data_IF_317162770777
#
_entry.id   IF_317162770777
#
_cell.length_a   1.000
_cell.length_b   1.000
_cell.length_c   1.000
_cell.angle_alpha   90.00
_cell.angle_beta   90.00
_cell.angle_gamma   90.00
#
_symmetry.space_group_name_H-M   'P 1'
#
loop_
_entity.id
_entity.type
_entity.pdbx_description
1 polymer ?
#
# COMPACT_ATOMS: atom_id res chain seq x y z
N UNK A 1 5.93 10.70 17.95
CA UNK A 1 5.85 10.53 16.56
C UNK A 1 6.41 11.25 15.48
N UNK A 2 7.53 10.27 15.53
CA UNK A 2 8.96 10.57 14.65
C UNK A 2 9.10 10.70 12.85
N UNK A 3 8.20 10.32 12.57
CA UNK A 3 8.46 9.73 10.95
C UNK A 3 7.24 11.04 10.38
N UNK A 4 6.39 11.57 10.92
CA UNK A 4 5.55 12.92 10.64
C UNK A 4 6.10 13.83 10.58
N UNK A 5 7.11 14.28 11.77
CA UNK A 5 8.32 15.21 11.90
C UNK A 5 8.81 15.37 10.62
N UNK A 6 9.46 14.20 10.39
CA UNK A 6 10.66 13.90 9.30
C UNK A 6 9.95 14.23 7.88
N UNK A 7 9.01 13.77 7.60
CA UNK A 7 8.13 13.86 6.40
C UNK A 7 7.53 15.13 6.16
N UNK A 8 7.33 16.12 7.27
CA UNK A 8 7.19 17.58 7.33
C UNK A 8 8.25 18.06 7.14
N UNK A 9 9.56 18.15 7.47
CA UNK A 9 10.50 18.76 7.13
C UNK A 9 11.20 18.14 6.00
N UNK A 10 11.09 17.54 4.78
CA UNK A 10 10.98 16.84 3.84
C UNK A 10 10.43 17.74 2.70
N UNK A 11 8.94 18.31 3.21
CA UNK A 11 8.05 19.16 2.69
C UNK A 11 7.03 18.20 1.77
N UNK A 12 6.22 17.14 2.44
CA UNK A 12 5.37 16.15 2.30
C UNK A 12 4.28 17.59 1.56
N UNK A 13 3.48 16.81 1.22
CA UNK A 13 2.20 18.20 0.48
C UNK A 13 0.61 17.83 1.55
N UNK A 14 0.67 17.05 1.53
CA UNK A 14 -0.70 16.42 2.21
C UNK A 14 -0.34 15.22 3.39
N UNK A 15 -1.42 15.38 4.69
CA UNK A 15 -1.33 14.09 5.71
C UNK A 15 -2.93 13.57 5.32
N UNK A 16 -3.18 12.40 5.02
CA UNK A 16 -4.28 11.48 5.16
C UNK A 16 -4.47 11.28 6.71
N UNK A 17 -5.83 11.14 7.06
CA UNK A 17 -6.15 11.28 8.27
C UNK A 17 -6.72 9.68 8.40
N UNK A 18 -6.06 8.78 9.43
CA UNK A 18 -6.61 7.67 9.72
C UNK A 18 -7.86 6.90 10.17
N UNK A 19 -8.84 5.93 9.56
CA UNK A 19 -10.06 5.61 10.85
C UNK A 19 -9.68 5.19 12.20
N UNK A 20 -8.49 4.64 12.71
CA UNK A 20 -8.63 4.58 13.95
C UNK A 20 -9.19 5.72 14.70
N UNK A 21 -8.64 4.82 16.34
CA UNK A 21 -9.03 6.27 17.73
C UNK A 21 -7.69 6.18 18.34
N UNK A 22 -6.99 7.11 18.52
CA UNK A 22 -6.41 7.17 20.02
C UNK A 22 -6.87 7.10 21.14
N UNK A 23 -6.86 6.08 21.91
CA UNK A 23 -7.75 6.46 23.66
C UNK A 23 -9.28 6.89 23.31
N UNK A 24 -9.29 5.74 22.18
CA UNK A 24 -11.50 6.04 22.26
C UNK A 24 -11.60 7.22 21.29
N UNK A 25 -10.81 8.38 21.01
CA UNK A 25 -11.11 9.57 20.10
C UNK A 25 -11.06 9.37 18.78
N UNK A 26 -12.31 9.37 18.13
CA UNK A 26 -11.44 9.16 16.21
C UNK A 26 -10.46 10.02 15.80
N UNK A 27 -9.19 9.64 14.89
CA UNK A 27 -8.54 10.55 14.36
C UNK A 27 -9.45 11.97 13.64
N UNK A 28 -10.60 11.16 12.69
CA UNK A 28 -10.76 12.11 12.39
C UNK A 28 -11.70 13.78 12.81
N UNK A 29 -12.41 12.89 14.07
CA UNK A 29 -12.51 14.06 15.23
C UNK A 29 -11.59 14.58 16.01
N UNK A 30 -10.20 14.18 16.14
CA UNK A 30 -9.46 14.67 17.15
C UNK A 30 -8.37 15.74 16.92
N UNK A 31 -9.40 17.32 17.42
CA UNK A 31 -8.75 18.39 17.16
C UNK A 31 -7.72 18.88 17.43
N UNK A 32 -7.20 17.97 18.71
CA UNK A 32 -6.19 18.07 19.42
C UNK A 32 -4.68 18.24 18.90
N UNK A 33 -4.93 16.22 17.86
CA UNK A 33 -3.72 15.49 17.35
C UNK A 33 -3.71 16.81 16.23
N UNK A 34 -4.64 16.84 15.36
CA UNK A 34 -4.79 17.09 13.86
C UNK A 34 -4.54 18.67 13.82
N UNK A 35 -4.98 19.36 14.58
CA UNK A 35 -4.61 20.78 14.56
C UNK A 35 -3.80 21.69 15.40
N UNK A 36 -3.43 21.06 16.73
CA UNK A 36 -3.07 21.66 17.96
C UNK A 36 -1.27 21.33 17.75
N UNK A 37 -1.39 19.38 17.67
CA UNK A 37 -0.24 19.15 17.03
C UNK A 37 -0.10 19.22 15.44
N UNK A 38 -0.57 18.79 14.91
CA UNK A 38 0.00 18.71 13.45
C UNK A 38 0.03 19.95 12.78
N UNK A 39 -0.57 20.95 12.99
CA UNK A 39 -0.92 22.02 12.29
C UNK A 39 -0.52 23.38 13.03
N UNK A 40 -0.17 23.05 14.37
CA UNK A 40 0.53 24.64 14.97
C UNK A 40 1.96 24.01 15.86
N UNK A 41 1.47 22.80 16.09
CA UNK A 41 3.00 22.50 16.82
C UNK A 41 3.89 21.60 15.59
N UNK A 42 3.90 20.61 15.29
CA UNK A 42 4.60 20.20 13.87
C UNK A 42 4.78 21.83 12.94
N UNK A 43 4.01 22.76 12.63
CA UNK A 43 4.27 23.29 11.78
C UNK A 43 3.85 23.13 10.29
N UNK A 44 2.94 22.68 10.06
CA UNK A 44 2.55 21.62 8.68
C UNK A 44 1.66 22.75 8.00
N UNK A 45 2.11 22.96 6.54
CA UNK A 45 1.63 23.67 5.62
C UNK A 45 0.62 23.19 4.71
N UNK A 46 0.94 22.06 4.08
CA UNK A 46 0.22 21.56 3.16
C UNK A 46 -1.00 21.72 3.95
N UNK A 47 -2.10 20.47 3.14
CA UNK A 47 -3.53 20.19 3.75
C UNK A 47 -3.53 18.86 4.24
N UNK A 48 -4.40 18.68 4.62
CA UNK A 48 -5.34 17.56 5.56
C UNK A 48 -6.04 16.69 5.01
N UNK A 49 -6.13 15.32 4.52
CA UNK A 49 -7.25 15.23 3.84
C UNK A 49 -8.30 13.91 4.74
N UNK A 50 -8.91 13.63 4.63
CA UNK A 50 -9.16 12.40 5.45
C UNK A 50 -9.24 10.92 4.42
N UNK A 51 -9.29 10.03 5.20
CA UNK A 51 -9.57 8.74 4.36
C UNK A 51 -10.80 8.84 3.71
N UNK A 52 -10.87 7.55 3.29
CA UNK A 52 -11.97 7.07 2.21
C UNK A 52 -13.49 7.44 2.90
N UNK A 53 -14.77 7.91 3.04
CA UNK A 53 -15.82 7.68 4.24
C UNK A 53 -15.29 8.00 5.43
N UNK A 54 -14.21 8.55 5.67
CA UNK A 54 -13.36 8.47 7.12
C UNK A 54 -14.19 9.26 8.23
N UNK A 55 -15.44 10.29 7.49
CA UNK A 55 -16.33 11.66 8.27
C UNK A 55 -17.14 10.28 8.49
N UNK A 56 -17.76 9.48 7.62
CA UNK A 56 -18.68 8.82 7.94
C UNK A 56 -18.62 7.79 9.23
N UNK A 57 -17.38 6.95 9.71
CA UNK A 57 -17.09 6.11 10.32
C UNK A 57 -16.72 7.10 11.72
N UNK A 58 -16.90 8.51 12.06
CA UNK A 58 -16.94 8.94 13.20
C UNK A 58 -18.00 8.73 14.17
N UNK A 59 -19.15 8.07 13.25
CA UNK A 59 -20.55 7.72 14.19
C UNK A 59 -20.89 6.25 14.09
N UNK A 60 -21.42 5.71 15.30
CA UNK A 60 -21.49 4.77 15.13
C UNK A 60 -22.77 3.80 15.19
N UNK A 61 -23.51 3.27 14.23
CA UNK A 61 -22.97 2.87 12.70
C UNK A 61 -22.33 4.31 12.10
N UNK A 62 -21.44 3.68 10.86
CA UNK A 62 -21.87 5.07 10.30
C UNK A 62 -22.34 5.50 9.80
N UNK A 63 -22.08 7.18 8.96
CA UNK A 63 -23.26 8.14 8.83
C UNK A 63 -24.60 8.23 9.78
N UNK A 64 -24.85 7.69 10.59
CA UNK A 64 -25.87 7.81 11.06
C UNK A 64 -26.24 9.50 11.91
N UNK A 65 -25.10 10.02 11.92
CA UNK A 65 -25.33 11.89 12.14
C UNK A 65 -24.05 12.34 10.76
N UNK A 66 -24.68 12.46 9.65
CA UNK A 66 -23.65 13.18 8.94
C UNK A 66 -23.13 13.96 9.30
N UNK A 67 -24.46 14.91 9.27
CA UNK A 67 -24.32 16.97 9.84
C UNK A 67 -22.90 16.68 10.97
N UNK A 68 -23.03 16.15 11.55
CA UNK A 68 -22.01 16.08 13.09
C UNK A 68 -21.05 15.53 12.51
N UNK A 69 -20.87 14.45 11.17
CA UNK A 69 -19.67 14.25 11.06
C UNK A 69 -18.90 14.92 10.09
N UNK A 70 -19.56 15.79 9.88
CA UNK A 70 -19.23 16.51 8.61
C UNK A 70 -18.46 18.22 9.67
N UNK A 71 -19.69 18.69 10.54
CA UNK A 71 -19.15 19.67 11.47
C UNK A 71 -17.78 18.79 12.51
N UNK A 72 -17.64 18.09 13.09
CA UNK A 72 -16.43 17.72 14.10
C UNK A 72 -15.39 17.29 12.87
N UNK A 73 -15.20 16.74 11.43
CA UNK A 73 -14.34 16.64 10.68
C UNK A 73 -13.54 17.84 10.23
N UNK A 74 -14.85 18.67 9.90
CA UNK A 74 -14.04 20.06 10.17
C UNK A 74 -13.48 21.25 10.48
N UNK A 75 -13.97 20.87 11.93
CA UNK A 75 -13.27 21.39 13.16
C UNK A 75 -12.53 20.93 13.37
N UNK A 76 -12.37 19.95 13.33
CA UNK A 76 -11.11 19.00 13.83
C UNK A 76 -9.98 19.50 13.06
N UNK A 77 -9.89 20.13 12.05
CA UNK A 77 -9.28 20.80 11.31
C UNK A 77 -8.98 20.01 9.72
N UNK A 78 -9.43 19.09 9.37
CA UNK A 78 -9.92 18.39 7.79
C UNK A 78 -9.71 19.77 7.07
N UNK A 79 -8.68 19.58 5.90
CA UNK A 79 -9.45 20.20 4.74
C UNK A 79 -9.63 20.00 3.47
N UNK A 80 -9.15 18.38 3.48
CA UNK A 80 -10.30 17.99 2.17
C UNK A 80 -10.55 16.87 2.44
N UNK A 81 -12.01 17.09 2.24
CA UNK A 81 -12.67 15.34 2.44
C UNK A 81 -12.95 14.53 1.02
N UNK A 82 -12.44 13.29 1.18
CA UNK A 82 -12.37 12.24 0.64
C UNK A 82 -14.12 11.38 0.45
N UNK A 83 -14.81 11.70 -0.21
CA UNK A 83 -16.25 11.44 -0.79
C UNK A 83 -16.24 10.59 -2.08
N UNK A 84 -16.04 9.50 -2.18
CA UNK A 84 -16.31 8.72 -3.77
C UNK A 84 -17.72 9.00 -4.33
N UNK A 85 -18.81 9.73 -3.54
CA UNK A 85 -20.25 9.41 -4.18
C UNK A 85 -20.74 10.16 -3.79
N UNK A 86 -21.19 10.58 -2.90
CA UNK A 86 -22.25 11.49 -1.94
C UNK A 86 -22.10 12.85 -1.81
N UNK A 87 -20.97 13.56 -2.84
CA UNK A 87 -20.93 15.03 -2.68
C UNK A 87 -21.69 15.76 -2.57
N UNK A 88 -23.41 15.56 -3.17
CA UNK A 88 -24.12 16.85 -2.45
C UNK A 88 -24.25 16.73 -1.45
N UNK A 89 -24.62 15.61 -0.86
CA UNK A 89 -24.32 15.73 0.72
C UNK A 89 -23.63 16.94 1.72
N UNK A 90 -22.71 16.17 1.22
CA UNK A 90 -21.84 16.92 1.88
C UNK A 90 -21.30 18.37 1.88
N UNK A 91 -21.58 18.68 0.50
CA UNK A 91 -21.66 20.55 0.19
C UNK A 91 -22.88 20.96 0.92
N UNK A 92 -23.59 19.96 1.00
CA UNK A 92 -25.17 20.56 1.72
C UNK A 92 -25.08 20.82 2.80
N UNK A 93 -24.40 19.84 3.55
CA UNK A 93 -24.38 19.92 4.98
C UNK A 93 -23.28 20.90 5.44
N UNK A 94 -21.91 21.25 5.00
CA UNK A 94 -21.38 22.13 5.09
C UNK A 94 -21.51 23.42 4.96
N UNK A 95 -22.09 23.52 3.59
CA UNK A 95 -22.47 24.90 3.55
C UNK A 95 -23.83 25.48 4.49
N UNK A 96 -24.97 24.48 4.90
CA UNK A 96 -25.53 25.04 5.95
C UNK A 96 -24.65 25.04 6.89
N UNK A 97 -23.53 24.25 7.66
CA UNK A 97 -22.98 24.38 8.93
C UNK A 97 -22.23 26.32 9.14
N UNK A 98 -22.06 26.20 7.87
CA UNK A 98 -21.31 28.10 7.93
C UNK A 98 -22.32 29.15 8.08
N UNK A 99 -23.24 28.69 7.03
CA UNK A 99 -24.41 29.83 7.31
C UNK A 99 -25.55 30.28 8.37
N UNK A 100 -25.42 29.06 9.56
CA UNK A 100 -25.45 28.75 10.73
C UNK A 100 -24.29 29.20 11.58
N UNK A 101 -23.47 29.99 11.20
CA UNK A 101 -22.18 30.25 11.48
C UNK A 101 -21.77 29.32 12.95
N UNK A 102 -22.24 27.40 12.61
CA UNK A 102 -21.35 26.73 13.19
C UNK A 102 -19.89 26.25 13.11
N UNK A 103 -19.85 26.20 11.83
CA UNK A 103 -18.37 26.83 11.36
C UNK A 103 -18.29 28.03 10.84
N UNK A 104 -17.08 28.50 11.17
CA UNK A 104 -16.61 30.23 11.24
C UNK A 104 -15.88 29.85 9.30
N UNK A 105 -15.97 31.06 9.01
CA UNK A 105 -15.84 31.11 7.91
C UNK A 105 -14.11 31.31 7.79
N UNK A 106 -13.26 31.56 8.93
CA UNK A 106 -11.70 31.46 8.91
C UNK A 106 -11.70 29.77 9.10
N UNK A 107 -12.13 29.17 9.60
CA UNK A 107 -11.89 27.57 8.81
C UNK A 107 -12.22 27.34 7.70
N UNK A 108 -12.98 27.47 6.93
CA UNK A 108 -12.92 27.45 5.24
C UNK A 108 -11.69 27.83 4.88
N UNK A 109 -11.31 29.29 4.89
CA UNK A 109 -10.28 29.81 4.66
C UNK A 109 -9.01 29.56 4.90
N UNK A 110 -9.09 28.95 5.93
CA UNK A 110 -7.21 27.97 6.34
C UNK A 110 -7.24 26.70 5.32
N UNK A 111 -8.67 25.86 5.35
CA UNK A 111 -8.68 24.85 4.53
C UNK A 111 -8.38 25.08 3.27
N UNK A 112 -9.17 26.02 2.43
CA UNK A 112 -8.80 26.37 0.99
C UNK A 112 -7.32 27.04 0.67
N UNK A 113 -6.69 27.85 1.90
CA UNK A 113 -5.49 28.64 1.65
C UNK A 113 -4.56 27.63 1.51
N UNK A 114 -4.93 26.20 2.17
CA UNK A 114 -3.92 24.89 2.58
C UNK A 114 -3.77 24.21 0.51
N UNK A 115 -5.23 23.75 0.30
CA UNK A 115 -5.29 23.67 -1.08
C UNK A 115 -4.79 24.48 -2.32
N UNK A 116 -5.07 25.04 -2.37
CA UNK A 116 -4.65 26.17 -3.27
C UNK A 116 -3.13 26.44 -3.06
N UNK A 117 -2.19 26.79 -1.82
CA UNK A 117 -0.66 26.71 -2.06
C UNK A 117 0.05 25.47 -2.41
N UNK A 118 -0.98 24.08 -1.79
CA UNK A 118 -0.56 23.61 -2.57
C UNK A 118 -0.46 23.03 -4.43
N UNK A 119 -1.63 23.35 -4.27
CA UNK A 119 -1.42 23.34 -6.08
C UNK A 119 -1.09 24.52 -6.94
N UNK A 120 -0.13 25.56 -6.40
CA UNK A 120 0.02 26.53 -7.06
C UNK A 120 1.69 26.30 -7.08
N UNK A 121 2.29 25.56 -5.49
CA UNK A 121 3.52 24.87 -5.44
C UNK A 121 3.99 23.43 -6.51
N UNK A 122 2.76 22.90 -6.70
CA UNK A 122 2.95 21.81 -7.86
C UNK A 122 2.99 22.54 -9.29
N UNK A 123 3.02 23.72 -9.21
CA UNK A 123 2.34 24.24 -10.68
C UNK A 123 0.94 23.83 -11.24
N UNK A 124 0.35 23.47 -10.97
CA UNK A 124 -1.13 23.24 -11.38
C UNK A 124 -1.88 23.77 -11.81
N UNK A 125 -1.97 24.87 -11.34
CA UNK A 125 -2.66 26.04 -13.09
C UNK A 125 -1.95 26.32 -14.11
N UNK A 126 -0.35 26.08 -14.24
CA UNK A 126 0.07 26.50 -15.34
C UNK A 126 0.18 25.16 -15.96
N UNK A 127 0.28 24.18 -15.32
CA UNK A 127 0.03 22.59 -16.11
C UNK A 127 -0.85 21.46 -15.85
N UNK A 128 -2.05 22.03 -15.98
CA UNK A 128 -3.43 21.46 -15.12
C UNK A 128 -3.07 19.92 -16.29
N UNK A 129 -3.04 19.80 -17.05
CA UNK A 129 -3.06 19.03 -18.15
C UNK A 129 -1.71 17.44 -18.06
N UNK A 130 -2.46 16.53 -18.30
CA UNK A 130 -1.33 15.57 -18.43
C UNK A 130 0.04 15.70 -19.56
N UNK A 131 0.86 15.45 -19.16
CA UNK A 131 2.32 15.00 -19.98
C UNK A 131 2.59 14.28 -20.71
N UNK A 132 1.82 14.17 -22.10
CA UNK A 132 1.50 12.96 -22.91
C UNK A 132 3.58 12.66 -22.91
N UNK A 133 4.32 13.33 -22.86
CA UNK A 133 5.58 13.01 -23.29
C UNK A 133 6.38 11.31 -22.03
N UNK A 134 5.58 11.73 -21.03
CA UNK A 134 5.73 10.43 -19.89
C UNK A 134 5.21 9.04 -20.18
N UNK A 135 3.91 8.57 -21.63
CA UNK A 135 3.81 7.74 -21.69
C UNK A 135 4.49 6.59 -20.96
N UNK A 136 6.08 6.67 -21.71
CA UNK A 136 6.99 5.58 -21.55
C UNK A 136 7.93 5.74 -20.50
N UNK A 137 7.37 6.59 -19.62
CA UNK A 137 7.83 6.00 -17.88
C UNK A 137 7.18 4.96 -17.30
N UNK A 138 5.52 4.63 -17.43
CA UNK A 138 5.16 3.52 -17.44
C UNK A 138 5.60 2.16 -17.33
N UNK A 139 6.47 1.48 -16.46
CA UNK A 139 6.97 0.40 -16.35
C UNK A 139 8.13 0.31 -17.35
N UNK A 140 8.83 1.35 -17.04
CA UNK A 140 10.04 1.58 -17.59
C UNK A 140 11.02 0.56 -17.54
N UNK A 141 12.03 0.11 -18.02
CA UNK A 141 13.03 -0.93 -18.08
C UNK A 141 14.21 -0.18 -16.63
N UNK A 142 14.53 0.95 -16.77
CA UNK A 142 15.19 1.49 -15.57
C UNK A 142 14.22 1.24 -14.17
N UNK A 143 13.02 1.85 -14.57
CA UNK A 143 12.05 1.58 -12.96
C UNK A 143 12.40 -0.03 -12.60
N UNK A 144 12.20 -0.92 -13.43
CA UNK A 144 12.09 -2.16 -13.28
C UNK A 144 13.39 -3.07 -12.86
N UNK A 145 14.42 -2.33 -13.35
CA UNK A 145 16.07 -2.63 -12.18
C UNK A 145 15.80 -2.06 -11.11
N UNK A 146 15.34 -1.01 -10.93
CA UNK A 146 15.48 -0.52 -9.72
C UNK A 146 14.60 -1.18 -8.89
N UNK A 147 13.29 -1.83 -9.15
CA UNK A 147 12.64 -2.97 -8.38
C UNK A 147 13.21 -4.29 -7.78
N UNK A 148 13.92 -4.55 -9.11
CA UNK A 148 14.59 -5.40 -9.10
C UNK A 148 15.47 -5.65 -7.93
N UNK A 149 16.70 -4.34 -8.01
CA UNK A 149 17.20 -4.11 -6.90
C UNK A 149 16.89 -4.33 -5.47
N UNK A 150 15.27 -3.61 -5.73
CA UNK A 150 15.03 -3.33 -3.98
C UNK A 150 14.29 -5.05 -3.35
N UNK A 151 13.60 -5.69 -4.55
CA UNK A 151 13.48 -6.83 -4.44
C UNK A 151 14.63 -7.51 -3.51
N UNK A 152 16.02 -7.41 -4.52
CA UNK A 152 17.08 -8.19 -4.09
C UNK A 152 17.51 -8.01 -2.49
N UNK A 153 17.19 -6.51 -2.13
CA UNK A 153 17.59 -5.87 -0.59
C UNK A 153 16.63 -6.42 0.02
N UNK A 154 15.52 -6.14 0.04
CA UNK A 154 14.60 -6.36 0.78
C UNK A 154 14.27 -7.90 1.55
N UNK A 155 14.94 -9.34 0.70
CA UNK A 155 15.23 -10.56 1.47
C UNK A 155 16.05 -10.73 2.22
N UNK A 156 15.15 -11.35 3.92
CA UNK A 156 15.51 -12.23 4.52
C UNK A 156 16.04 -13.61 4.41
N UNK A 157 17.12 -13.68 4.40
CA UNK A 157 17.84 -15.01 4.98
C UNK A 157 17.35 -15.75 6.33
N UNK A 158 16.62 -16.31 6.54
CA UNK A 158 16.29 -16.59 8.37
C UNK A 158 16.97 -18.02 8.17
N UNK A 159 17.39 -18.81 7.33
CA UNK A 159 17.56 -20.33 7.59
C UNK A 159 18.90 -20.59 6.13
N UNK A 160 19.96 -21.27 6.03
CA UNK A 160 20.84 -21.62 5.31
C UNK A 160 21.27 -22.68 5.75
N UNK A 161 20.46 -24.11 5.04
CA UNK A 161 21.39 -25.21 5.65
C UNK A 161 20.70 -26.00 6.95
N UNK A 162 20.79 -27.07 7.13
CA UNK A 162 20.55 -27.71 8.57
C UNK A 162 22.00 -27.66 9.41
N UNK A 163 22.89 -27.28 8.99
CA UNK A 163 23.90 -28.09 9.60
C UNK A 163 24.94 -26.04 9.48
N UNK A 164 25.50 -25.33 10.00
CA UNK A 164 26.22 -24.28 9.53
C UNK A 164 27.39 -24.75 8.69
N UNK A 165 28.10 -25.74 9.05
CA UNK A 165 28.74 -26.02 8.06
C UNK A 165 28.87 -26.18 6.49
N UNK A 166 27.25 -26.64 6.37
CA UNK A 166 26.86 -26.78 4.76
C UNK A 166 25.73 -25.81 4.17
N UNK A 167 26.43 -24.89 3.59
CA UNK A 167 25.67 -23.60 3.19
C UNK A 167 24.83 -24.03 1.94
N UNK A 168 23.07 -23.80 2.29
CA UNK A 168 22.40 -24.33 0.60
C UNK A 168 22.81 -23.03 -0.27
N UNK A 169 22.07 -22.19 0.18
CA UNK A 169 22.51 -20.42 -0.61
C UNK A 169 23.75 -20.22 -1.06
N UNK A 170 24.47 -19.93 -1.76
CA UNK A 170 23.95 -19.51 -3.22
C UNK A 170 23.66 -20.70 -3.97
N UNK A 171 22.73 -21.25 -4.83
CA UNK A 171 22.35 -22.46 -5.29
C UNK A 171 23.72 -22.31 -6.84
N UNK A 172 23.44 -23.40 -7.09
CA UNK A 172 24.54 -23.49 -8.20
C UNK A 172 23.57 -23.41 -9.66
N UNK A 173 23.68 -22.41 -10.73
CA UNK A 173 23.19 -22.22 -11.65
C UNK A 173 23.57 -23.12 -12.76
N UNK A 174 24.61 -24.23 -13.18
CA UNK A 174 24.05 -25.23 -13.57
C UNK A 174 23.94 -26.40 -12.55
N UNK A 175 22.73 -27.56 -12.49
CA UNK A 175 22.80 -28.41 -12.27
C UNK A 175 21.89 -29.28 -13.23
N UNK A 176 21.92 -30.77 -13.23
CA UNK A 176 21.14 -31.41 -14.11
C UNK A 176 19.89 -31.74 -14.25
N UNK A 177 19.22 -31.10 -12.74
CA UNK A 177 17.71 -30.87 -13.15
C UNK A 177 17.45 -30.66 -11.39
N UNK A 178 16.65 -29.87 -11.92
CA UNK A 178 15.85 -28.62 -10.75
C UNK A 178 14.38 -28.72 -10.13
N UNK A 179 13.93 -28.42 -9.49
CA UNK A 179 12.17 -28.80 -9.23
C UNK A 179 12.51 -26.80 -8.41
N UNK A 180 11.40 -26.34 -9.33
CA UNK A 180 10.46 -25.50 -8.70
C UNK A 180 9.23 -25.80 -8.41
N UNK A 181 8.38 -25.62 -7.32
CA UNK A 181 7.51 -25.87 -7.08
C UNK A 181 6.56 -24.56 -6.19
N UNK A 182 5.50 -25.16 -5.24
CA UNK A 182 4.38 -24.30 -4.47
C UNK A 182 3.53 -23.43 -5.68
N UNK A 183 2.58 -23.13 -4.73
CA UNK A 183 1.77 -22.33 -5.19
C UNK A 183 1.90 -20.69 -5.42
N UNK A 184 3.13 -20.19 -4.85
CA UNK A 184 3.55 -18.58 -5.38
C UNK A 184 4.34 -18.81 -6.06
N UNK A 185 4.98 -20.03 -6.98
CA UNK A 185 6.31 -20.10 -8.04
C UNK A 185 5.99 -19.23 -9.26
N UNK A 186 4.62 -19.26 -9.37
CA UNK A 186 4.03 -19.09 -10.74
C UNK A 186 3.11 -18.32 -11.03
N UNK A 187 3.27 -17.20 -9.95
CA UNK A 187 1.47 -16.50 -9.93
C UNK A 187 2.10 -15.22 -9.99
N UNK A 188 1.91 -14.19 -10.35
CA UNK A 188 2.19 -12.64 -10.73
C UNK A 188 1.64 -12.01 -9.80
N UNK A 189 0.33 -11.77 -9.94
CA UNK A 189 -0.54 -11.35 -8.79
C UNK A 189 -0.11 -12.05 -7.31
N UNK A 190 0.13 -12.93 -6.87
CA UNK A 190 0.40 -13.38 -5.66
C UNK A 190 2.02 -12.79 -4.75
N UNK A 191 3.02 -12.69 -5.94
CA UNK A 191 4.55 -12.24 -5.50
C UNK A 191 4.09 -10.74 -5.33
N UNK A 192 3.16 -9.69 -5.66
CA UNK A 192 2.31 -8.27 -5.36
C UNK A 192 1.76 -8.16 -4.76
N UNK A 193 0.73 -8.90 -4.22
CA UNK A 193 0.09 -8.97 -2.93
C UNK A 193 -1.23 -7.93 -3.00
N UNK A 194 -1.59 -7.21 -2.21
CA UNK A 194 -2.62 -6.65 -2.35
C UNK A 194 -2.60 -5.01 -2.46
N UNK A 195 -3.32 -4.20 -3.27
CA UNK A 195 -3.50 -2.92 -3.87
C UNK A 195 -2.65 -3.10 -5.43
N UNK A 196 -2.37 -4.51 -5.80
CA UNK A 196 -1.98 -4.65 -7.07
C UNK A 196 -2.91 -4.82 -8.21
N UNK A 197 -3.26 -3.97 -9.09
CA UNK A 197 -4.16 -3.84 -10.27
C UNK A 197 -5.81 -3.80 -9.69
N UNK A 198 -6.21 -4.59 -8.56
CA UNK A 198 -7.45 -4.50 -7.43
C UNK A 198 -7.27 -4.21 -5.97
N UNK A 199 -8.13 -3.33 -5.57
CA UNK A 199 -7.77 -2.87 -4.08
C UNK A 199 -7.33 -4.57 -3.26
N UNK A 200 -7.57 -5.48 -3.19
CA UNK A 200 -7.29 -7.27 -2.66
C UNK A 200 -6.71 -7.64 -3.39
N UNK A 201 -5.87 -6.95 -4.19
CA UNK A 201 -5.06 -7.79 -5.32
C UNK A 201 -6.01 -8.67 -6.33
N UNK A 202 -4.65 -9.39 -7.11
CA UNK A 202 -5.61 -10.30 -7.78
C UNK A 202 -4.78 -11.92 -7.96
N UNK A 203 -5.02 -12.68 -8.88
CA UNK A 203 -4.33 -14.26 -8.62
C UNK A 203 -4.42 -14.33 -10.48
N UNK A 204 -2.72 -14.78 -10.80
CA UNK A 204 -2.26 -15.14 -12.29
C UNK A 204 -1.77 -13.97 -12.38
N UNK A 205 -1.55 -14.37 -13.94
CA UNK A 205 -0.46 -13.42 -14.53
C UNK A 205 -0.71 -12.26 -15.43
N UNK A 206 -2.08 -12.75 -15.68
CA UNK A 206 -2.64 -11.91 -16.94
C UNK A 206 -2.98 -10.03 -16.96
N UNK A 207 -2.92 -9.80 -15.38
CA UNK A 207 -3.45 -8.60 -15.04
C UNK A 207 -2.23 -7.33 -14.89
N UNK A 208 -0.98 -7.78 -14.96
CA UNK A 208 0.07 -6.65 -15.36
C UNK A 208 1.40 -7.51 -15.79
N UNK A 209 2.27 -6.51 -16.52
CA UNK A 209 3.39 -7.36 -16.80
C UNK A 209 4.98 -7.28 -15.78
N UNK A 210 5.35 -8.40 -15.20
CA UNK A 210 6.19 -8.39 -14.71
C UNK A 210 7.22 -10.00 -15.15
N UNK A 211 7.63 -10.60 -14.08
CA UNK A 211 8.70 -11.77 -13.85
C UNK A 211 7.92 -12.60 -12.80
N UNK A 212 7.67 -14.05 -13.41
CA UNK A 212 7.08 -14.84 -11.77
C UNK A 212 8.74 -15.25 -11.27
N UNK A 213 8.46 -15.92 -10.19
CA UNK A 213 9.98 -16.43 -9.65
C UNK A 213 10.66 -17.80 -10.51
N UNK A 214 9.36 -18.66 -10.94
CA UNK A 214 9.54 -19.47 -12.09
C UNK A 214 10.15 -19.47 -13.18
N UNK A 215 9.73 -17.74 -13.37
CA UNK A 215 9.99 -17.27 -15.60
C UNK A 215 11.67 -16.85 -14.70
N UNK A 216 11.60 -16.25 -13.55
CA UNK A 216 13.11 -15.98 -13.22
C UNK A 216 14.00 -16.88 -13.34
N UNK A 217 13.58 -18.15 -12.79
CA UNK A 217 14.96 -19.14 -12.18
C UNK A 217 15.05 -20.04 -13.73
N UNK A 218 14.11 -19.69 -14.71
CA UNK A 218 14.18 -20.31 -16.06
C UNK A 218 15.30 -19.22 -16.90
N UNK A 219 15.05 -18.22 -16.79
CA UNK A 219 15.82 -17.15 -17.39
C UNK A 219 17.34 -16.99 -16.73
N UNK A 220 17.87 -17.84 -16.04
CA UNK A 220 18.67 -17.84 -15.07
C UNK A 220 19.97 -18.43 -14.76
N UNK A 221 19.79 -19.82 -14.44
CA UNK A 221 20.06 -21.09 -15.06
C UNK A 221 20.72 -21.58 -16.23
N UNK A 222 21.53 -22.16 -16.15
CA UNK A 222 22.22 -22.78 -17.74
C UNK A 222 21.44 -23.32 -18.56
N UNK A 223 21.48 -23.36 -19.68
CA UNK A 223 20.74 -23.57 -20.77
C UNK A 223 20.62 -25.29 -20.66
N UNK A 224 22.04 -25.81 -19.97
CA UNK A 224 21.87 -27.54 -19.65
C UNK A 224 20.98 -27.81 -18.68
N UNK A 225 20.70 -26.69 -17.44
CA UNK A 225 19.88 -27.62 -16.30
C UNK A 225 18.42 -27.39 -16.54
N UNK A 226 17.80 -28.61 -16.64
CA UNK A 226 16.22 -29.01 -16.53
C UNK A 226 15.26 -28.71 -15.74
N UNK A 227 14.58 -27.49 -15.93
CA UNK A 227 13.55 -26.93 -14.80
C UNK A 227 12.00 -27.64 -15.57
N UNK A 228 11.92 -28.01 -13.83
CA UNK A 228 10.46 -29.48 -13.91
C UNK A 228 10.01 -27.97 -13.04
N UNK A 229 8.56 -27.74 -13.50
CA UNK A 229 7.91 -27.20 -12.38
C UNK A 229 6.58 -28.02 -12.25
N UNK A 230 6.14 -28.66 -10.39
CA UNK A 230 5.32 -28.74 -10.64
C UNK A 230 4.45 -28.15 -9.07
N UNK A 231 3.25 -27.23 -9.26
CA UNK A 231 2.50 -26.33 -8.35
C UNK A 231 2.70 -27.03 -6.59
N UNK A 232 1.92 -28.17 -7.09
CA UNK A 232 1.91 -29.26 -5.71
C UNK A 232 2.38 -30.58 -5.84
N UNK A 233 3.33 -30.74 -5.62
CA UNK A 233 4.03 -32.32 -6.16
C UNK A 233 4.07 -33.10 -4.50
N UNK A 234 3.71 -34.35 -4.59
CA UNK A 234 3.63 -35.43 -3.70
C UNK A 234 5.42 -35.75 -3.46
N UNK A 235 5.50 -36.53 -2.27
CA UNK A 235 6.78 -36.97 -2.14
C UNK A 235 7.17 -38.13 -2.83
N UNK A 236 6.58 -39.01 -3.71
CA UNK A 236 6.67 -39.42 -4.27
C UNK A 236 7.26 -39.42 -5.56
N UNK A 237 6.92 -38.01 -5.99
CA UNK A 237 7.38 -37.19 -7.27
C UNK A 237 8.75 -36.92 -7.07
N UNK A 238 9.14 -36.13 -6.06
CA UNK A 238 10.15 -35.67 -5.60
C UNK A 238 11.25 -36.54 -5.33
N UNK A 239 10.79 -37.53 -5.12
CA UNK A 239 11.64 -39.04 -4.66
C UNK A 239 12.43 -39.57 -5.81
N UNK A 240 11.41 -39.70 -6.92
CA UNK A 240 11.75 -40.86 -7.86
C UNK A 240 12.30 -39.81 -8.92
N UNK A 241 12.00 -38.70 -8.87
CA UNK A 241 12.51 -37.79 -10.34
C UNK A 241 14.19 -37.14 -10.39
N UNK A 242 15.02 -37.53 -8.91
CA UNK A 242 16.26 -37.06 -8.95
C UNK A 242 17.00 -35.68 -9.16
N UNK A 243 15.63 -34.94 -8.68
CA UNK A 243 16.21 -33.43 -8.58
C UNK A 243 17.46 -33.11 -7.41
N UNK A 244 18.41 -32.20 -8.28
CA UNK A 244 19.68 -31.70 -7.58
C UNK A 244 19.28 -30.94 -6.44
N UNK A 245 18.31 -29.83 -6.69
CA UNK A 245 17.57 -29.22 -5.66
C UNK A 245 16.23 -28.61 -5.81
N UNK A 246 15.67 -28.52 -5.11
CA UNK A 246 14.36 -27.66 -5.29
C UNK A 246 13.93 -26.26 -4.52
N UNK A 247 13.50 -25.59 -5.44
CA UNK A 247 13.23 -24.13 -4.90
C UNK A 247 11.50 -24.27 -4.68
N UNK A 248 11.02 -24.08 -3.41
CA UNK A 248 9.69 -23.59 -3.13
C UNK A 248 9.08 -22.34 -2.61
N UNK A 249 8.11 -22.19 -3.45
CA UNK A 249 7.27 -20.88 -3.20
C UNK A 249 6.12 -20.99 -2.37
N UNK A 250 6.15 -19.96 -1.18
CA UNK A 250 4.42 -20.54 -0.69
C UNK A 250 4.75 -18.87 0.11
N UNK A 251 3.09 -19.24 0.33
CA UNK A 251 2.94 -17.60 0.94
C UNK A 251 1.34 -17.19 1.13
N UNK A 252 1.33 -16.09 1.92
CA UNK A 252 -0.61 -15.47 1.70
C UNK A 252 -0.81 -15.19 0.60
N UNK A 253 -2.45 -15.60 0.85
CA UNK A 253 -2.76 -14.26 -0.82
C UNK A 253 -3.10 -13.21 -0.96
N UNK A 254 -2.77 -12.52 -1.52
CA UNK A 254 -3.42 -11.30 -1.54
C UNK A 254 -4.28 -11.05 -1.11
N UNK A 255 -4.18 -9.38 0.17
CA UNK A 255 -5.00 -8.98 0.94
C UNK A 255 -5.31 -7.75 0.95
N UNK A 256 -5.79 -6.79 1.51
CA UNK A 256 -5.94 -5.09 1.62
C UNK A 256 -6.57 -4.76 3.28
N UNK A 257 -6.07 -3.88 3.84
CA UNK A 257 -7.12 -3.73 4.83
C UNK A 257 -7.57 -4.36 5.66
N UNK A 258 -8.67 -4.55 6.02
CA UNK A 258 -9.40 -5.63 7.04
C UNK A 258 -9.87 -6.76 6.96
N UNK A 259 -9.23 -6.95 5.33
CA UNK A 259 -9.22 -8.63 4.57
C UNK A 259 -8.38 -9.37 5.63
N UNK A 260 -7.13 -8.68 5.65
CA UNK A 260 -5.55 -9.16 6.57
C UNK A 260 -5.56 -9.63 7.75
N UNK A 261 -6.77 -8.95 8.28
CA UNK A 261 -6.84 -9.22 9.58
C UNK A 261 -7.20 -10.58 10.32
N UNK A 262 -6.22 -11.14 11.04
CA UNK A 262 -6.22 -12.59 11.15
C UNK A 262 -6.45 -12.91 12.64
N UNK A 263 -7.11 -13.11 13.46
CA UNK A 263 -6.90 -14.22 14.73
C UNK A 263 -5.45 -14.93 14.74
N UNK A 264 -5.55 -15.30 14.42
CA UNK A 264 -4.51 -16.42 14.16
C UNK A 264 -3.03 -16.05 14.02
N UNK A 265 -2.45 -15.83 15.06
CA UNK A 265 -0.91 -15.86 14.85
C UNK A 265 -0.53 -17.12 13.82
N UNK A 266 0.16 -16.66 12.79
CA UNK A 266 0.65 -17.60 11.61
C UNK A 266 1.76 -18.69 12.25
N UNK A 267 1.65 -19.18 13.61
CA UNK A 267 2.41 -20.34 13.90
C UNK A 267 2.13 -21.99 13.87
N UNK A 268 1.06 -22.19 12.46
CA UNK A 268 1.08 -23.38 12.45
C UNK A 268 0.71 -24.08 11.28
N UNK A 269 2.32 -23.75 10.50
CA UNK A 269 2.17 -25.11 9.45
C UNK A 269 2.39 -26.25 9.91
N UNK A 270 0.91 -27.37 9.91
CA UNK A 270 1.51 -28.45 10.03
C UNK A 270 1.53 -29.35 8.83
#
# INVERSE_FOLDING_TARGET
>A
MPAYYDSIIKGVSTVMISYSSLNGQKMHANRGLVTHFLKDKLKFRGFIISDSEGLDRITSPPAANYTYSVQAGILAGIDMVMIPNNYPEFIGNLTLLVKDNIIPMSRIDDAVERILRVKFILSLFEDPLADLSLVNQLGSQEHRELAREAVRKSLVLLKNGKITSQPLLPLPKKAPKILVAGTHADNLGYQCGGWTNQWQGVSGNNFTVGTTILSAIKKTVDPSTQVVYRQNPDANFVKSNKFDYAIVVVGEVPYAEMFGDSSYNTRTWS
#
